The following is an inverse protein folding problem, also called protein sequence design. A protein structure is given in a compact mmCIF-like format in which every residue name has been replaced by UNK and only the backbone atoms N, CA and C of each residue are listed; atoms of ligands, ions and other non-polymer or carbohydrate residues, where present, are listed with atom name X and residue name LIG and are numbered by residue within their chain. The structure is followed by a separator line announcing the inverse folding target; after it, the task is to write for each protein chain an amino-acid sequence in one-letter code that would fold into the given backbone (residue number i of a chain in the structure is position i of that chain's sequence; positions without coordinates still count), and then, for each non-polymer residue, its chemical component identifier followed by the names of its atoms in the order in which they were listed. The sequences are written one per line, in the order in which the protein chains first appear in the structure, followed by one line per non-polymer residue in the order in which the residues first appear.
data_IF_818871544267
#
_entry.id   IF_818871544267
#
_cell.length_a   1.000
_cell.length_b   1.000
_cell.length_c   1.000
_cell.angle_alpha   90.00
_cell.angle_beta   90.00
_cell.angle_gamma   90.00
#
_symmetry.space_group_name_H-M   'P 1'
#
loop_
_entity.id
_entity.type
_entity.pdbx_description
1 polymer ?
#
# COMPACT_ATOMS: atom_id res chain seq x y z
N UNK A 1 -13.76 8.57 -10.03
CA UNK A 1 -12.84 9.05 -10.61
C UNK A 1 -11.47 9.07 -9.44
N UNK A 2 -11.43 9.66 -8.48
CA UNK A 2 -10.45 9.52 -7.35
C UNK A 2 -10.12 8.35 -6.83
N UNK A 3 -10.90 7.32 -7.04
CA UNK A 3 -10.78 5.82 -6.52
C UNK A 3 -9.92 5.17 -7.62
N UNK A 4 -9.62 5.47 -8.77
CA UNK A 4 -9.17 4.99 -9.78
C UNK A 4 -7.56 6.18 -9.86
N UNK A 5 -7.49 6.97 -9.45
CA UNK A 5 -6.64 8.18 -9.26
C UNK A 5 -5.51 7.31 -8.12
N UNK A 6 -6.06 6.83 -7.54
CA UNK A 6 -5.41 6.32 -6.17
C UNK A 6 -4.78 5.04 -6.50
N UNK A 7 -5.12 4.12 -7.22
CA UNK A 7 -4.77 2.92 -7.93
C UNK A 7 -3.66 3.13 -9.07
N UNK A 8 -3.71 4.09 -9.90
CA UNK A 8 -2.32 4.47 -10.97
C UNK A 8 -1.29 5.24 -10.02
N UNK A 9 -1.70 6.15 -8.97
CA UNK A 9 -0.78 7.13 -8.50
C UNK A 9 -0.09 5.80 -7.44
N UNK A 10 -0.46 4.80 -6.88
CA UNK A 10 0.48 3.48 -6.71
C UNK A 10 1.40 2.50 -7.47
N UNK A 11 0.94 3.15 -8.99
CA UNK A 11 2.11 2.79 -10.02
C UNK A 11 3.14 3.55 -10.04
N UNK A 12 3.44 4.58 -9.54
CA UNK A 12 4.39 5.74 -9.89
C UNK A 12 4.89 5.71 -8.53
N UNK A 13 4.15 5.12 -6.94
CA UNK A 13 5.05 5.40 -5.39
C UNK A 13 5.39 4.04 -5.62
N UNK A 14 5.20 3.26 -5.77
CA UNK A 14 5.60 1.61 -5.38
C UNK A 14 6.43 1.23 -6.69
N UNK A 15 7.71 1.43 -5.93
CA UNK A 15 8.96 0.10 -6.39
C UNK A 15 8.84 -1.45 -6.16
N UNK A 16 9.89 -1.92 -6.44
CA UNK A 16 10.27 -3.42 -6.24
C UNK A 16 10.91 -3.12 -4.52
N UNK A 17 11.75 -1.81 -4.62
CA UNK A 17 12.22 -1.91 -3.21
C UNK A 17 11.81 -1.07 -1.95
N UNK A 18 10.29 -0.25 -2.43
CA UNK A 18 9.84 -0.01 -1.11
C UNK A 18 9.09 1.32 -1.84
N UNK A 19 8.69 2.50 -1.06
CA UNK A 19 7.83 3.71 -1.52
C UNK A 19 8.80 4.70 -2.25
N UNK A 20 8.41 5.24 -3.13
CA UNK A 20 9.53 6.12 -3.80
C UNK A 20 9.11 7.55 -3.51
N UNK A 21 10.06 8.36 -2.54
CA UNK A 21 9.64 9.01 -2.54
C UNK A 21 9.95 10.83 -3.41
N UNK A 22 10.66 10.47 -3.99
CA UNK A 22 11.52 11.06 -5.44
C UNK A 22 9.92 11.58 -6.43
N UNK A 23 8.83 10.61 -5.99
CA UNK A 23 7.96 10.19 -6.80
C UNK A 23 6.49 10.86 -6.45
N UNK A 24 6.75 11.74 -5.32
CA UNK A 24 5.05 12.48 -4.66
C UNK A 24 5.22 13.16 -5.19
N UNK A 25 5.97 14.55 -5.33
CA UNK A 25 5.88 15.93 -5.90
C UNK A 25 5.09 15.68 -7.29
N UNK A 26 5.75 14.75 -8.25
CA UNK A 26 5.24 14.38 -10.07
C UNK A 26 3.67 14.22 -9.41
N UNK A 27 2.96 13.14 -8.61
CA UNK A 27 2.34 12.36 -8.29
C UNK A 27 0.80 13.30 -7.48
N UNK A 28 1.54 14.47 -6.91
CA UNK A 28 0.58 15.37 -6.50
C UNK A 28 -0.02 16.56 -7.19
N UNK A 29 1.24 16.76 -8.23
CA UNK A 29 0.92 17.38 -8.76
C UNK A 29 0.20 17.05 -10.06
N UNK A 30 -0.02 15.65 -10.73
CA UNK A 30 -1.04 15.20 -11.75
C UNK A 30 -2.24 14.21 -10.96
N UNK A 31 -1.97 13.98 -10.01
CA UNK A 31 -3.41 13.35 -9.22
C UNK A 31 -4.24 14.04 -8.16
N UNK A 32 -3.17 15.36 -7.81
CA UNK A 32 -3.84 15.99 -6.82
C UNK A 32 -2.97 15.64 -5.26
N UNK A 33 -2.73 16.62 -4.13
CA UNK A 33 -2.66 16.37 -2.82
C UNK A 33 -3.40 15.29 -2.26
N UNK A 34 -4.87 15.49 -2.42
CA UNK A 34 -5.40 14.73 -1.73
C UNK A 34 -5.38 13.01 -1.91
N UNK A 35 -4.70 12.94 -3.13
CA UNK A 35 -4.79 11.30 -3.86
C UNK A 35 -3.29 10.92 -3.26
N UNK A 36 -2.25 11.66 -3.22
CA UNK A 36 -1.31 11.70 -2.45
C UNK A 36 -1.39 11.09 -1.17
N UNK A 37 -2.31 12.51 -0.29
CA UNK A 37 -2.29 11.75 0.84
C UNK A 37 -2.87 10.25 1.57
N UNK A 38 -4.06 10.11 0.67
CA UNK A 38 -4.45 9.17 0.81
C UNK A 38 -3.52 7.64 0.35
N UNK A 39 -3.08 7.59 -0.88
CA UNK A 39 -2.04 6.52 -0.94
C UNK A 39 -0.92 6.88 -0.18
N UNK A 40 -0.43 7.58 1.06
CA UNK A 40 0.09 7.42 1.76
C UNK A 40 -0.29 6.82 3.24
N UNK A 41 -1.46 7.09 3.94
CA UNK A 41 -2.51 6.19 4.49
C UNK A 41 -2.18 4.85 4.35
N UNK A 42 -3.03 4.56 3.08
CA UNK A 42 -3.10 2.99 2.36
C UNK A 42 -1.43 2.29 3.33
N UNK A 43 -0.68 3.12 2.44
CA UNK A 43 0.80 2.84 2.60
C UNK A 43 0.96 2.08 4.25
N UNK A 44 0.69 3.23 4.65
CA UNK A 44 1.31 3.04 6.11
C UNK A 44 0.37 2.26 7.08
N UNK A 45 -0.84 2.49 6.58
CA UNK A 45 -1.64 1.17 7.16
C UNK A 45 -1.28 -0.59 6.59
N UNK A 46 -0.85 -0.41 5.68
CA UNK A 46 -0.17 -1.95 5.02
C UNK A 46 1.24 -2.63 6.43
N UNK A 47 2.09 -1.15 6.18
CA UNK A 47 3.33 -0.89 6.72
C UNK A 47 3.24 -1.31 8.56
N UNK A 48 2.05 -0.84 8.79
CA UNK A 48 1.97 -0.81 10.67
C UNK A 48 0.82 -2.26 10.83
N UNK A 49 0.38 -3.07 10.04
CA UNK A 49 -0.38 -4.17 10.35
C UNK A 49 0.37 -4.62 11.67
N UNK A 50 -0.35 -5.10 12.49
CA UNK A 50 -0.07 -5.96 14.04
C UNK A 50 0.19 -7.23 13.82
N UNK A 51 0.99 -7.95 13.96
CA UNK A 51 1.31 -9.44 13.45
C UNK A 51 1.43 -10.06 15.18
N UNK A 52 0.78 -11.02 15.47
CA UNK A 52 1.07 -11.77 16.45
C UNK A 52 1.79 -12.82 15.48
N UNK A 53 3.43 -12.46 15.46
CA UNK A 53 4.39 -13.65 14.95
C UNK A 53 4.78 -14.90 16.01
N UNK A 54 4.33 -15.60 17.20
CA UNK A 54 4.11 -16.61 17.69
C UNK A 54 3.28 -17.87 16.97
N UNK A 55 2.18 -16.82 16.68
CA UNK A 55 0.86 -17.10 16.31
C UNK A 55 0.77 -17.97 14.55
N UNK A 56 1.80 -16.84 13.61
CA UNK A 56 1.42 -16.47 12.28
C UNK A 56 2.37 -16.54 11.39
N UNK A 57 2.55 -17.22 10.58
CA UNK A 57 3.68 -16.71 9.50
C UNK A 57 3.86 -15.57 8.93
N UNK A 58 4.95 -15.50 7.61
CA UNK A 58 5.00 -14.61 6.85
C UNK A 58 3.85 -14.38 5.59
N UNK A 59 3.73 -15.76 4.95
CA UNK A 59 2.80 -15.71 4.19
C UNK A 59 1.11 -15.70 4.46
N UNK A 60 0.96 -16.00 5.88
CA UNK A 60 -0.54 -15.80 6.85
C UNK A 60 -0.74 -14.44 6.94
N UNK A 61 0.54 -13.49 7.31
CA UNK A 61 0.52 -12.45 7.76
C UNK A 61 0.35 -11.55 6.20
N UNK A 62 1.16 -11.99 5.51
CA UNK A 62 0.96 -11.29 4.09
C UNK A 62 -0.56 -11.51 3.47
N UNK A 63 -0.89 -12.36 3.16
CA UNK A 63 -2.75 -12.50 2.94
C UNK A 63 -3.41 -11.84 4.06
N UNK A 64 -3.23 -11.85 5.58
CA UNK A 64 -4.13 -11.18 6.20
C UNK A 64 -4.18 -9.38 5.90
N UNK A 65 -2.89 -9.09 5.72
CA UNK A 65 -2.82 -7.59 5.60
C UNK A 65 -3.59 -7.08 3.95
N UNK A 66 -3.21 -8.04 2.57
CA UNK A 66 -4.43 -7.75 1.65
C UNK A 66 -5.37 -7.68 1.67
N UNK A 67 -5.91 -8.91 2.85
CA UNK A 67 -7.56 -8.94 3.30
C UNK A 67 -8.20 -7.69 4.24
N UNK A 68 -7.12 -6.87 5.18
CA UNK A 68 -7.59 -6.01 5.72
C UNK A 68 -6.96 -5.07 4.98
N UNK A 69 -6.54 -4.40 4.08
CA UNK A 69 -6.56 -3.51 2.52
C UNK A 69 -7.81 -3.34 2.04
N UNK A 70 -7.74 -4.21 1.59
CA UNK A 70 -9.42 -5.02 1.12
C UNK A 70 -10.90 -4.37 1.60
N UNK A 71 -10.71 -4.91 2.78
CA UNK A 71 -11.75 -4.67 4.15
C UNK A 71 -11.85 -3.15 4.39
N UNK A 72 -10.72 -2.49 4.40
CA UNK A 72 -10.66 -0.69 4.70
C UNK A 72 -10.42 0.22 3.65
N UNK A 73 -10.22 -0.45 2.32
CA UNK A 73 -10.56 0.43 1.27
C UNK A 73 -10.31 -0.12 -0.13
N UNK A 74 -12.05 -0.79 -0.05
CA UNK A 74 -12.25 -1.68 -1.49
C UNK A 74 -12.22 -1.01 -2.70
N UNK A 75 -11.51 0.21 -2.64
CA UNK A 75 -11.35 0.95 -3.87
C UNK A 75 -9.84 0.22 -4.53
N UNK A 76 -9.25 -0.14 -3.54
CA UNK A 76 -7.87 -0.68 -3.76
C UNK A 76 -7.82 -2.03 -4.60
N UNK A 77 -7.09 -1.92 -5.55
CA UNK A 77 -7.12 -2.73 -6.54
C UNK A 77 -6.20 -3.99 -6.00
N UNK A 78 -6.07 -5.63 -6.33
CA UNK A 78 -6.25 -6.46 -6.32
C UNK A 78 -4.18 -6.77 -6.09
N UNK A 79 -3.71 -5.82 -7.21
CA UNK A 79 -2.48 -5.68 -7.77
C UNK A 79 -1.92 -5.11 -6.75
N UNK A 80 -2.29 -3.89 -6.42
CA UNK A 80 -1.91 -3.12 -5.10
C UNK A 80 -1.95 -3.96 -4.15
N UNK A 81 -3.18 -4.23 -3.81
CA UNK A 81 -2.83 -4.67 -2.38
C UNK A 81 -1.91 -5.95 -2.20
N UNK A 82 -1.57 -6.60 -3.57
CA UNK A 82 -0.90 -7.80 -3.54
C UNK A 82 0.84 -7.22 -2.91
N UNK A 83 1.06 -6.07 -4.03
CA UNK A 83 2.20 -4.88 -3.57
C UNK A 83 2.38 -4.76 -2.12
N UNK A 84 1.16 -4.36 -1.43
CA UNK A 84 1.45 -3.42 -0.29
C UNK A 84 2.03 -4.63 0.42
N UNK A 85 1.14 -5.43 0.62
CA UNK A 85 1.88 -6.74 1.33
C UNK A 85 3.20 -7.42 1.03
N UNK A 86 3.46 -7.42 -0.11
CA UNK A 86 4.95 -7.46 -0.54
C UNK A 86 5.66 -6.20 0.62
N UNK A 87 5.58 -5.31 0.35
CA UNK A 87 6.40 -4.10 0.88
C UNK A 87 6.23 -4.10 2.39
N UNK A 88 5.27 -4.60 2.88
CA UNK A 88 5.00 -5.16 4.41
C UNK A 88 6.20 -6.15 5.03
N UNK A 89 6.06 -7.19 4.05
CA UNK A 89 7.38 -8.36 4.49
C UNK A 89 8.70 -7.68 4.20
N UNK A 90 9.09 -6.96 3.58
CA UNK A 90 10.13 -6.51 3.25
C UNK A 90 10.45 -5.28 4.40
N UNK A 91 9.45 -4.43 4.81
CA UNK A 91 9.75 -3.66 6.04
C UNK A 91 10.02 -4.61 7.45
N UNK A 92 9.02 -5.65 7.14
CA UNK A 92 9.67 -6.37 8.37
C UNK A 92 10.75 -7.24 8.85
N UNK A 93 11.61 -7.83 7.55
CA UNK A 93 12.97 -8.22 7.47
C UNK A 93 14.31 -6.98 7.95
#
# INVERSE_FOLDING_TARGET
MENEAVNQAFEALLSGYGWRADQEAPVAATYGAAVLALAKEVYAFALNYGVNWQETTLPEAMADVQRALQQAYPFVSDAVGWRLANHFAYAWK
#
